data_IF_984370587602
#
_entry.id   IF_984370587602
#
_cell.length_a   1.000
_cell.length_b   1.000
_cell.length_c   1.000
_cell.angle_alpha   90.00
_cell.angle_beta   90.00
_cell.angle_gamma   90.00
#
_symmetry.space_group_name_H-M   'P 1'
#
loop_
_entity.id
_entity.type
_entity.pdbx_description
1 polymer ?
#
# COMPACT_ATOMS: atom_id res chain seq x y z
N UNK A 1 17.84 -13.60 -5.07
CA UNK A 1 18.25 -15.02 -5.95
C UNK A 1 16.75 -15.69 -6.25
N UNK A 2 15.94 -16.39 -7.05
CA UNK A 2 14.76 -16.50 -6.69
C UNK A 2 15.06 -18.08 -6.55
N UNK A 3 14.18 -18.85 -5.44
CA UNK A 3 14.83 -19.81 -4.67
C UNK A 3 14.22 -21.21 -5.63
N UNK A 4 15.68 -21.58 -6.10
CA UNK A 4 16.07 -22.65 -6.92
C UNK A 4 15.16 -24.14 -6.50
N UNK A 5 14.87 -23.87 -5.01
CA UNK A 5 14.03 -25.17 -5.10
C UNK A 5 12.86 -25.81 -5.57
N UNK A 6 12.08 -25.28 -6.45
CA UNK A 6 11.07 -25.32 -6.99
C UNK A 6 10.77 -24.83 -8.69
N UNK A 7 11.92 -25.40 -9.55
CA UNK A 7 11.65 -24.85 -11.03
C UNK A 7 10.36 -25.26 -11.55
N UNK A 8 9.33 -26.19 -11.50
CA UNK A 8 8.20 -26.54 -11.88
C UNK A 8 7.40 -26.56 -11.73
N UNK A 9 7.39 -25.82 -10.02
CA UNK A 9 6.11 -25.07 -9.55
C UNK A 9 6.11 -23.62 -9.91
N UNK A 10 7.20 -22.79 -10.45
CA UNK A 10 7.27 -21.46 -10.75
C UNK A 10 6.96 -21.60 -12.22
N UNK A 11 7.13 -22.59 -13.27
CA UNK A 11 6.67 -22.37 -14.60
C UNK A 11 5.40 -23.16 -14.81
N UNK A 12 4.68 -24.04 -13.67
CA UNK A 12 3.22 -23.82 -13.82
C UNK A 12 2.78 -22.83 -13.41
N UNK A 13 3.04 -21.91 -12.32
CA UNK A 13 2.63 -20.68 -12.21
C UNK A 13 2.35 -19.70 -13.32
N UNK A 14 3.65 -19.49 -13.82
CA UNK A 14 3.57 -18.70 -15.15
C UNK A 14 2.69 -18.82 -16.26
N UNK A 15 2.93 -20.22 -16.28
CA UNK A 15 1.73 -21.40 -17.19
C UNK A 15 0.24 -20.55 -17.12
N UNK A 16 -0.15 -20.87 -15.53
CA UNK A 16 -1.78 -20.52 -15.53
C UNK A 16 -1.92 -19.59 -15.47
N UNK A 17 -0.80 -18.26 -15.12
CA UNK A 17 -0.95 -16.50 -15.26
C UNK A 17 -1.27 -16.43 -16.54
N UNK A 18 -0.64 -17.01 -17.56
CA UNK A 18 -0.55 -16.72 -18.82
C UNK A 18 -1.88 -17.06 -19.36
N UNK A 19 -2.98 -17.78 -19.03
CA UNK A 19 -4.49 -18.31 -18.96
C UNK A 19 -5.54 -17.44 -19.50
N UNK A 20 -5.94 -17.11 -20.83
CA UNK A 20 -7.39 -16.06 -20.77
C UNK A 20 -8.15 -16.03 -19.34
N UNK A 21 -8.25 -17.52 -19.02
CA UNK A 21 -9.41 -17.60 -18.11
C UNK A 21 -9.16 -17.16 -16.97
N UNK A 22 -7.97 -17.44 -16.75
CA UNK A 22 -7.47 -17.21 -15.04
C UNK A 22 -6.84 -15.56 -15.20
N UNK A 23 -6.32 -15.08 -16.31
CA UNK A 23 -6.56 -13.55 -15.98
C UNK A 23 -7.50 -12.71 -15.79
N UNK A 24 -8.30 -13.05 -16.35
CA UNK A 24 -10.05 -12.54 -16.37
C UNK A 24 -10.64 -12.46 -14.97
N UNK A 25 -10.26 -13.90 -13.68
CA UNK A 25 -10.70 -14.02 -12.70
C UNK A 25 -9.73 -13.54 -11.87
N UNK A 26 -8.30 -12.76 -12.05
CA UNK A 26 -7.53 -12.52 -10.92
C UNK A 26 -7.82 -11.41 -9.93
N UNK A 27 -8.28 -11.37 -8.78
CA UNK A 27 -8.22 -10.43 -7.45
C UNK A 27 -6.76 -10.88 -6.77
N UNK A 28 -7.14 -9.62 -5.87
CA UNK A 28 -6.12 -9.33 -4.82
C UNK A 28 -6.58 -9.82 -3.51
N UNK A 29 -5.79 -10.40 -2.80
CA UNK A 29 -5.94 -11.17 -1.46
C UNK A 29 -6.94 -10.65 -0.69
N UNK A 30 -7.25 -9.12 -0.87
CA UNK A 30 -8.63 -8.12 -0.02
C UNK A 30 -9.28 -9.03 -0.79
N UNK A 31 -9.30 -8.68 -2.26
CA UNK A 31 -10.96 -9.11 -2.85
C UNK A 31 -11.23 -10.66 -2.34
N UNK A 32 -10.06 -11.48 -2.57
CA UNK A 32 -10.75 -12.65 -1.81
C UNK A 32 -10.61 -12.82 -0.89
N UNK A 33 -10.92 -12.25 0.34
CA UNK A 33 -10.81 -12.66 1.76
C UNK A 33 -12.29 -12.04 2.16
N UNK A 34 -12.01 -10.74 1.79
CA UNK A 34 -13.83 -10.02 1.48
C UNK A 34 -14.58 -10.06 0.16
N UNK A 35 -14.50 -11.20 -0.70
CA UNK A 35 -15.18 -11.21 -1.85
C UNK A 35 -16.59 -12.21 -0.75
N UNK A 36 -17.66 -11.12 -0.39
CA UNK A 36 -18.71 -11.86 0.11
C UNK A 36 -18.58 -12.68 1.31
N UNK A 37 -18.95 -12.06 2.93
CA UNK A 37 -18.40 -13.08 4.22
C UNK A 37 -18.77 -14.54 3.56
N UNK A 38 -18.54 -15.47 3.66
CA UNK A 38 -18.95 -17.03 3.88
C UNK A 38 -19.82 -16.73 4.39
N UNK A 39 -21.41 -17.74 4.41
CA UNK A 39 -22.59 -17.41 5.37
C UNK A 39 -22.28 -17.74 6.97
N UNK A 40 -20.97 -18.12 7.15
CA UNK A 40 -20.65 -18.57 8.58
C UNK A 40 -19.50 -17.54 9.46
N UNK A 41 -20.21 -16.34 8.68
CA UNK A 41 -19.71 -15.22 9.44
C UNK A 41 -18.11 -14.50 8.69
N UNK A 42 -17.56 -13.50 9.51
CA UNK A 42 -16.00 -12.87 8.86
C UNK A 42 -15.35 -13.84 9.22
N UNK A 43 -13.77 -13.81 8.69
CA UNK A 43 -13.12 -14.53 8.80
C UNK A 43 -11.80 -13.51 10.30
N UNK A 44 -11.81 -14.30 11.37
CA UNK A 44 -11.05 -13.90 12.64
C UNK A 44 -9.64 -14.35 12.16
N UNK A 45 -8.59 -13.27 12.64
CA UNK A 45 -6.99 -13.74 12.66
C UNK A 45 -6.70 -14.94 13.76
N UNK A 46 -5.72 -15.67 13.98
CA UNK A 46 -5.66 -16.41 15.07
C UNK A 46 -4.14 -16.07 15.22
N UNK A 47 -3.76 -16.22 16.61
CA UNK A 47 -2.44 -15.95 17.27
C UNK A 47 -1.08 -16.71 16.16
N UNK A 48 -1.39 -17.38 15.37
CA UNK A 48 -1.08 -18.17 14.77
C UNK A 48 -0.47 -17.42 13.63
N UNK A 49 -1.41 -16.65 13.38
CA UNK A 49 -1.24 -15.81 11.86
C UNK A 49 -0.42 -14.58 11.87
N UNK A 50 -0.31 -13.96 13.10
CA UNK A 50 -0.19 -12.78 13.50
C UNK A 50 1.50 -12.62 13.17
N UNK A 51 2.54 -13.34 13.39
CA UNK A 51 4.05 -13.21 12.23
C UNK A 51 3.63 -13.87 10.93
N UNK A 52 3.07 -14.15 10.35
CA UNK A 52 2.56 -14.11 8.92
C UNK A 52 2.18 -12.88 8.13
N UNK A 53 1.04 -12.35 9.28
CA UNK A 53 0.38 -10.90 8.57
C UNK A 53 1.33 -10.15 8.89
N UNK A 54 2.42 -9.85 10.05
CA UNK A 54 3.29 -8.90 10.11
C UNK A 54 4.36 -8.86 8.98
N UNK A 55 4.60 -10.04 8.32
CA UNK A 55 5.36 -10.65 7.28
C UNK A 55 5.01 -9.35 6.09
N UNK A 56 3.87 -9.87 6.09
CA UNK A 56 2.88 -9.15 4.53
C UNK A 56 2.46 -7.64 5.07
N UNK A 57 2.22 -7.45 6.02
CA UNK A 57 2.09 -6.03 6.07
C UNK A 57 3.11 -4.87 6.33
N UNK A 58 4.53 -5.66 6.06
CA UNK A 58 5.83 -5.00 6.92
C UNK A 58 6.23 -4.19 7.82
N UNK A 59 5.44 -5.10 9.13
CA UNK A 59 5.82 -4.83 10.26
C UNK A 59 7.08 -5.24 10.99
N UNK A 60 7.53 -6.29 10.42
CA UNK A 60 8.87 -6.79 11.16
C UNK A 60 9.96 -5.93 10.36
N UNK A 61 11.30 -5.86 11.33
CA UNK A 61 12.44 -5.32 10.75
C UNK A 61 12.81 -6.24 9.45
N UNK A 62 13.43 -5.21 8.52
CA UNK A 62 13.36 -6.50 7.37
C UNK A 62 12.17 -6.50 6.43
N UNK A 63 10.70 -6.45 6.59
CA UNK A 63 10.14 -7.05 5.74
C UNK A 63 9.98 -5.84 5.00
N UNK A 64 9.84 -6.25 3.57
CA UNK A 64 9.82 -5.31 2.27
C UNK A 64 10.87 -4.32 2.37
N UNK A 65 11.65 -4.61 2.78
CA UNK A 65 12.88 -3.92 2.79
C UNK A 65 13.84 -3.71 1.64
N UNK A 66 14.22 -2.58 1.24
CA UNK A 66 15.16 -2.81 0.06
C UNK A 66 15.92 -3.90 -0.22
N UNK A 67 16.99 -4.13 0.84
CA UNK A 67 17.92 -5.47 1.09
C UNK A 67 17.44 -6.33 0.99
N UNK A 68 16.01 -6.64 1.58
CA UNK A 68 15.47 -8.34 1.81
C UNK A 68 14.94 -8.82 -0.16
N UNK A 69 14.79 -7.03 -0.84
CA UNK A 69 14.37 -7.27 -2.56
C UNK A 69 15.32 -7.17 -3.47
N UNK A 70 16.81 -6.77 -2.96
CA UNK A 70 17.86 -6.82 -3.50
C UNK A 70 18.99 -7.82 -4.21
N UNK A 71 18.94 -7.32 -5.58
CA UNK A 71 19.32 -8.94 -6.32
C UNK A 71 18.47 -8.90 -6.92
N UNK A 72 16.97 -8.56 -7.02
CA UNK A 72 15.96 -9.04 -8.43
C UNK A 72 16.14 -8.12 -9.39
N UNK A 73 15.84 -9.00 -11.05
CA UNK A 73 16.33 -8.71 -11.64
C UNK A 73 15.65 -7.33 -12.30
N UNK A 74 16.61 -6.39 -13.01
CA UNK A 74 16.32 -5.26 -13.89
C UNK A 74 15.16 -5.40 -14.15
N UNK A 75 14.23 -6.55 -15.27
CA UNK A 75 13.36 -6.53 -15.10
C UNK A 75 12.49 -6.64 -14.70
N UNK A 76 11.97 -6.73 -12.80
CA UNK A 76 11.44 -6.33 -11.87
C UNK A 76 10.99 -5.09 -11.44
N UNK A 77 12.45 -4.52 -11.22
CA UNK A 77 12.22 -2.99 -11.15
C UNK A 77 11.66 -2.13 -12.25
N UNK A 78 12.21 -2.53 -13.72
CA UNK A 78 11.35 -2.20 -14.54
C UNK A 78 9.63 -2.61 -15.17
N UNK A 79 9.48 -3.45 -14.91
CA UNK A 79 7.90 -3.73 -14.84
C UNK A 79 7.21 -2.70 -13.53
N UNK A 80 7.51 -2.78 -11.99
CA UNK A 80 7.23 -2.26 -11.75
C UNK A 80 7.39 -0.51 -11.73
N UNK A 81 7.98 0.09 -12.16
CA UNK A 81 8.45 1.51 -12.85
C UNK A 81 7.21 1.75 -14.22
N UNK A 82 6.94 0.47 -14.76
CA UNK A 82 6.22 0.72 -15.50
C UNK A 82 4.74 0.67 -15.62
N UNK A 83 4.95 -0.25 -14.98
CA UNK A 83 3.03 -0.47 -14.09
C UNK A 83 2.51 1.27 -13.75
N UNK A 84 3.43 1.59 -13.21
CA UNK A 84 3.40 2.66 -12.33
C UNK A 84 3.17 3.98 -13.19
N UNK A 85 4.02 4.33 -14.06
CA UNK A 85 4.03 4.94 -14.96
C UNK A 85 2.75 5.03 -16.03
N UNK A 86 2.71 4.17 -16.61
CA UNK A 86 1.50 4.05 -17.46
C UNK A 86 0.50 4.11 -17.09
N UNK A 87 0.13 4.14 -15.67
CA UNK A 87 -1.28 4.49 -15.11
C UNK A 87 -1.31 5.07 -14.25
N UNK A 88 -0.11 6.34 -14.02
CA UNK A 88 0.35 7.08 -13.04
C UNK A 88 -1.39 7.67 -13.02
N UNK A 89 -2.19 8.55 -14.04
CA UNK A 89 -3.22 9.39 -13.36
C UNK A 89 -4.11 8.74 -12.39
N UNK A 90 -4.76 7.56 -12.71
CA UNK A 90 -5.71 6.79 -11.79
C UNK A 90 -4.48 5.58 -10.71
N UNK A 91 -3.34 5.72 -10.83
CA UNK A 91 -2.37 5.25 -9.47
C UNK A 91 -2.72 6.32 -8.58
N UNK A 92 -2.29 7.82 -8.88
CA UNK A 92 -2.55 8.89 -8.07
C UNK A 92 -3.96 9.25 -7.58
N UNK A 93 -5.15 9.18 -8.22
CA UNK A 93 -6.13 9.66 -7.79
C UNK A 93 -6.76 8.15 -6.62
N UNK A 94 -6.21 6.78 -7.12
CA UNK A 94 -6.81 5.72 -6.63
C UNK A 94 -6.04 5.73 -4.86
N UNK A 95 -4.42 6.72 -4.97
CA UNK A 95 -3.21 6.45 -3.83
C UNK A 95 -4.17 7.82 -2.89
N UNK A 96 -4.77 8.56 -3.00
CA UNK A 96 -4.92 9.60 -2.50
C UNK A 96 -6.85 9.58 -1.89
N UNK A 97 -7.48 8.13 -2.24
CA UNK A 97 -8.44 7.65 -1.24
C UNK A 97 -7.94 7.41 0.34
N UNK A 98 -6.29 7.37 0.56
CA UNK A 98 -5.94 6.72 1.71
C UNK A 98 -5.99 8.24 2.67
N UNK A 99 -6.07 9.23 1.86
CA UNK A 99 -6.89 10.53 2.90
C UNK A 99 -8.06 10.97 2.42
N UNK A 100 -8.61 10.68 2.05
CA UNK A 100 -10.41 10.72 1.47
C UNK A 100 -11.02 10.25 2.44
N UNK A 101 -12.52 10.97 2.52
CA UNK A 101 -13.38 10.73 3.21
C UNK A 101 -14.24 9.53 2.78
N UNK A 102 -14.33 8.90 3.96
CA UNK A 102 -15.72 7.57 3.55
C UNK A 102 -16.52 8.01 2.32
N UNK A 103 -16.84 6.92 1.92
CA UNK A 103 -18.26 7.69 0.16
C UNK A 103 -19.51 6.96 0.77
N UNK A 104 -20.50 7.48 0.47
CA UNK A 104 -21.74 7.39 0.78
C UNK A 104 -22.33 6.85 -0.53
N UNK A 105 -22.80 5.45 -0.25
CA UNK A 105 -22.33 4.05 0.93
C UNK A 105 -21.20 3.75 1.03
N UNK A 106 -20.88 3.48 2.11
CA UNK A 106 -19.33 3.18 2.45
C UNK A 106 -19.22 1.37 2.48
N UNK A 107 -19.13 0.79 1.48
CA UNK A 107 -19.12 -0.66 1.94
C UNK A 107 -17.79 -1.37 2.02
N UNK A 108 -16.61 -0.50 2.09
CA UNK A 108 -15.75 -1.10 2.75
C UNK A 108 -14.25 0.15 2.83
N UNK A 109 -14.57 0.48 4.50
CA UNK A 109 -13.38 1.33 4.44
C UNK A 109 -12.40 2.05 3.76
N UNK A 110 -11.33 0.79 3.53
CA UNK A 110 -10.33 0.88 3.25
C UNK A 110 -10.01 0.71 1.49
N UNK A 111 -11.22 0.23 0.95
CA UNK A 111 -11.27 -0.25 -0.42
C UNK A 111 -12.55 0.23 -1.24
N UNK A 112 -12.93 1.82 -0.46
CA UNK A 112 -14.10 2.40 -0.64
C UNK A 112 -14.52 2.91 -2.62
N UNK A 113 -15.11 2.33 -3.41
CA UNK A 113 -15.12 2.79 -4.86
C UNK A 113 -15.53 4.19 -4.72
N UNK A 114 -16.15 4.50 -3.66
CA UNK A 114 -16.96 5.64 -3.75
C UNK A 114 -16.09 6.83 -2.42
N UNK A 115 -15.24 6.34 -2.19
CA UNK A 115 -14.37 7.81 -1.40
C UNK A 115 -13.96 8.77 -2.25
N UNK A 116 -14.46 10.20 -1.64
CA UNK A 116 -14.91 10.99 -1.88
C UNK A 116 -13.22 12.23 -1.76
N UNK A 117 -12.87 11.95 -3.08
CA UNK A 117 -11.54 12.63 -3.47
C UNK A 117 -11.69 14.57 -3.53
N UNK A 118 -12.85 14.84 -3.87
CA UNK A 118 -13.12 16.06 -4.26
C UNK A 118 -13.92 17.09 -3.71
N UNK A 119 -14.61 16.28 -2.75
CA UNK A 119 -15.87 17.18 -1.70
C UNK A 119 -14.87 17.05 -0.51
N UNK A 120 -14.71 18.19 0.19
CA UNK A 120 -14.47 18.83 1.45
C UNK A 120 -15.85 17.55 2.44
N UNK A 121 -14.95 16.81 3.68
CA UNK A 121 -16.45 15.93 4.74
C UNK A 121 -17.05 17.47 5.24
N UNK A 122 -17.91 16.75 5.87
CA UNK A 122 -19.18 17.43 6.70
C UNK A 122 -18.31 18.44 7.29
N UNK A 123 -17.54 18.52 7.81
CA UNK A 123 -17.15 19.26 8.87
C UNK A 123 -15.89 20.72 7.79
N UNK A 124 -16.19 20.56 6.66
CA UNK A 124 -15.09 21.85 6.12
C UNK A 124 -13.66 21.50 5.72
N UNK A 125 -13.46 20.42 6.08
CA UNK A 125 -11.57 20.42 5.57
C UNK A 125 -11.58 20.63 4.13
N UNK A 126 -9.81 20.44 4.17
CA UNK A 126 -9.49 20.82 2.66
C UNK A 126 -9.88 19.52 1.91
N UNK A 127 -10.10 19.28 0.44
CA UNK A 127 -10.71 17.93 -0.24
C UNK A 127 -9.36 17.45 -0.44
N UNK A 128 -9.43 16.28 -0.68
CA UNK A 128 -7.67 15.51 -0.60
C UNK A 128 -7.70 15.80 -2.23
N UNK A 129 -8.19 16.30 -2.57
CA UNK A 129 -7.56 16.77 -4.08
C UNK A 129 -6.40 17.52 -3.98
N UNK A 130 -6.06 18.26 -2.75
CA UNK A 130 -4.76 19.30 -3.12
C UNK A 130 -3.85 18.71 -2.82
N UNK A 131 -4.11 16.96 -2.42
CA UNK A 131 -2.98 16.00 -2.27
C UNK A 131 -2.13 15.71 -3.55
N UNK A 132 -3.02 15.57 -4.59
CA UNK A 132 -3.10 15.13 -6.10
C UNK A 132 -1.27 15.40 -6.41
N UNK A 133 -1.24 16.64 -6.43
CA UNK A 133 0.09 16.81 -6.81
C UNK A 133 1.10 16.73 -6.29
N UNK A 134 1.38 17.05 -5.17
CA UNK A 134 2.52 16.64 -3.99
C UNK A 134 2.72 14.89 -3.95
N UNK A 135 1.62 13.84 -4.03
CA UNK A 135 1.81 13.04 -4.26
C UNK A 135 2.08 12.46 -5.47
N UNK A 136 1.61 13.07 -6.88
CA UNK A 136 2.48 12.59 -8.17
C UNK A 136 3.97 12.73 -8.04
N UNK A 137 4.27 13.89 -7.26
CA UNK A 137 5.66 14.33 -7.26
C UNK A 137 6.48 13.26 -6.54
N UNK A 138 6.01 12.37 -5.50
CA UNK A 138 6.30 11.51 -4.28
C UNK A 138 6.19 10.16 -5.67
N UNK A 139 5.41 10.18 -6.49
CA UNK A 139 5.47 8.81 -6.83
C UNK A 139 6.33 9.22 -7.91
N UNK A 140 6.76 10.15 -8.62
CA UNK A 140 7.92 10.46 -9.61
C UNK A 140 8.60 9.95 -9.18
N UNK A 141 9.40 10.36 -7.74
CA UNK A 141 10.59 10.00 -7.32
C UNK A 141 10.38 8.18 -6.92
N UNK A 142 9.33 7.80 -6.69
CA UNK A 142 9.24 6.14 -6.35
C UNK A 142 9.99 5.60 -8.03
N UNK A 143 9.17 6.07 -9.06
CA UNK A 143 9.61 5.40 -10.37
C UNK A 143 10.79 5.88 -10.75
N UNK A 144 11.64 7.00 -10.54
CA UNK A 144 13.02 6.92 -10.62
C UNK A 144 13.78 6.47 -10.13
N UNK A 145 13.63 5.88 -8.62
CA UNK A 145 14.66 5.33 -7.50
C UNK A 145 14.10 3.48 -8.11
N UNK A 146 13.09 3.41 -8.75
CA UNK A 146 12.76 1.67 -9.15
C UNK A 146 13.84 1.97 -10.71
N UNK A 147 13.71 3.06 -11.41
CA UNK A 147 14.69 2.97 -13.04
C UNK A 147 15.98 3.02 -12.20
N UNK A 148 16.74 3.83 -12.02
CA UNK A 148 18.20 4.59 -11.71
C UNK A 148 18.63 4.11 -10.37
N UNK A 149 17.48 3.60 -9.10
CA UNK A 149 18.25 3.66 -7.96
C UNK A 149 18.09 4.65 -7.15
N UNK A 150 17.82 4.29 -5.85
CA UNK A 150 17.54 5.06 -4.67
C UNK A 150 18.30 6.26 -4.92
N UNK A 151 19.95 6.21 -4.82
CA UNK A 151 20.75 7.12 -4.96
C UNK A 151 20.69 8.38 -5.71
N UNK A 152 20.18 8.03 -7.35
CA UNK A 152 19.61 8.75 -8.11
C UNK A 152 19.03 9.78 -7.75
N UNK A 153 17.69 9.47 -7.12
CA UNK A 153 16.94 10.48 -6.34
C UNK A 153 16.58 11.08 -4.89
N UNK A 154 17.56 10.24 -4.39
CA UNK A 154 17.41 10.46 -3.03
C UNK A 154 17.53 12.34 -2.49
N UNK A 155 18.82 12.69 -2.89
CA UNK A 155 18.26 14.28 -2.47
C UNK A 155 17.47 15.20 -2.65
N UNK A 156 16.90 14.52 -4.19
CA UNK A 156 16.01 15.57 -4.77
C UNK A 156 14.46 15.25 -3.94
N UNK A 157 14.67 13.91 -3.49
CA UNK A 157 13.42 13.13 -2.94
C UNK A 157 13.02 13.64 -1.27
N UNK A 158 14.05 13.56 -0.71
CA UNK A 158 14.28 14.37 0.89
C UNK A 158 14.50 15.93 0.52
N UNK A 159 14.63 16.74 -0.53
CA UNK A 159 13.99 18.17 -0.55
C UNK A 159 12.55 18.23 -1.05
N UNK A 160 12.07 17.51 -1.75
CA UNK A 160 10.74 17.76 -1.98
C UNK A 160 9.72 17.27 -1.60
N UNK A 161 9.82 16.26 -0.47
CA UNK A 161 8.94 15.39 0.11
C UNK A 161 9.20 15.88 1.94
N UNK A 162 10.32 16.79 2.46
CA UNK A 162 10.05 17.44 3.49
C UNK A 162 9.57 18.81 3.31
N UNK A 163 9.28 19.34 2.46
CA UNK A 163 8.85 20.52 2.28
C UNK A 163 7.25 20.24 2.68
N UNK A 164 6.63 18.97 2.69
CA UNK A 164 5.22 18.77 2.60
C UNK A 164 4.73 18.27 3.72
N UNK A 165 5.81 17.93 5.20
CA UNK A 165 5.57 17.05 6.16
C UNK A 165 5.35 17.96 7.31
N UNK A 166 4.24 18.80 8.07
CA UNK A 166 4.60 18.71 9.69
C UNK A 166 4.40 17.81 10.32
N UNK A 167 5.65 17.55 11.17
CA UNK A 167 5.82 16.70 12.03
C UNK A 167 4.92 15.77 12.36
N UNK A 168 5.62 13.86 12.86
CA UNK A 168 5.42 13.73 13.97
C UNK A 168 5.40 11.85 13.95
N UNK A 169 6.36 11.33 14.51
CA UNK A 169 6.86 9.83 14.46
C UNK A 169 6.05 9.05 14.99
N UNK A 170 4.99 8.43 15.02
CA UNK A 170 4.41 7.47 15.04
C UNK A 170 5.14 6.18 14.71
N UNK A 171 4.94 5.32 15.42
CA UNK A 171 5.69 3.95 15.26
C UNK A 171 4.86 2.94 14.64
N UNK A 172 4.56 3.23 13.25
CA UNK A 172 3.85 2.89 12.46
C UNK A 172 3.88 3.35 10.83
N UNK A 173 4.53 2.86 9.72
CA UNK A 173 5.60 3.59 8.34
C UNK A 173 4.11 4.37 8.14
N UNK A 174 3.64 4.98 8.01
CA UNK A 174 2.76 6.31 7.28
C UNK A 174 2.41 7.72 8.38
N UNK A 175 2.95 9.07 8.72
CA UNK A 175 2.54 9.83 9.04
C UNK A 175 2.15 10.24 10.35
N UNK A 176 2.45 11.60 10.92
CA UNK A 176 2.40 11.83 12.42
C UNK A 176 1.35 12.28 12.54
N UNK A 177 -0.23 12.85 11.34
CA UNK A 177 -1.13 13.83 11.71
C UNK A 177 -2.30 13.16 12.59
N UNK A 178 -3.28 13.71 13.00
CA UNK A 178 -4.21 13.23 13.36
C UNK A 178 -5.31 12.44 12.75
N UNK A 179 -5.91 11.27 13.67
CA UNK A 179 -6.33 10.08 12.90
C UNK A 179 -7.63 10.44 12.32
N UNK A 180 -8.07 10.15 11.11
CA UNK A 180 -9.68 10.31 10.53
C UNK A 180 -10.27 9.82 11.37
N UNK A 181 -11.78 10.42 11.41
CA UNK A 181 -12.67 9.83 12.49
C UNK A 181 -13.32 8.59 12.41
N UNK A 182 -13.36 7.90 13.36
CA UNK A 182 -13.72 6.77 13.81
C UNK A 182 -12.87 5.63 13.58
N UNK A 183 -11.36 6.06 14.02
CA UNK A 183 -10.38 5.24 13.96
C UNK A 183 -9.53 5.58 15.60
N UNK A 184 -9.09 4.06 16.10
CA UNK A 184 -8.53 4.58 17.43
C UNK A 184 -7.64 3.64 17.10
N UNK A 185 -6.27 4.00 18.13
CA UNK A 185 -4.89 3.71 18.22
C UNK A 185 -5.20 2.24 19.20
N UNK A 186 -4.89 1.25 19.12
CA UNK A 186 -4.97 0.12 19.80
C UNK A 186 -3.13 -0.38 19.95
N UNK A 187 -2.86 -1.20 20.98
CA UNK A 187 -1.70 -1.98 20.99
C UNK A 187 -1.86 -3.91 21.40
N UNK A 188 -1.09 -4.09 20.06
CA UNK A 188 -1.27 -5.37 19.98
C UNK A 188 -0.59 -6.55 21.09
N UNK A 189 -0.56 -7.85 21.16
CA UNK A 189 0.02 -8.54 21.98
C UNK A 189 1.93 -8.28 22.33
N UNK A 190 2.17 -7.80 20.89
CA UNK A 190 3.30 -7.88 20.55
C UNK A 190 3.71 -6.16 21.17
N UNK A 191 3.00 -4.97 21.51
CA UNK A 191 2.88 -4.13 21.65
C UNK A 191 3.20 -3.05 20.73
N UNK A 192 2.38 -3.63 19.27
CA UNK A 192 2.81 -2.54 18.29
C UNK A 192 1.28 -2.05 18.04
N UNK A 193 1.48 -0.68 17.75
CA UNK A 193 -0.10 0.10 17.15
C UNK A 193 -0.48 -0.68 16.26
N UNK A 194 -1.86 -0.81 16.71
CA UNK A 194 -2.89 -0.64 15.26
C UNK A 194 -3.37 0.16 15.09
N UNK A 195 -4.62 0.73 14.13
CA UNK A 195 -5.35 1.53 14.03
C UNK A 195 -6.89 0.22 13.80
N UNK A 196 -7.92 0.63 14.72
CA UNK A 196 -9.22 -0.20 14.22
C UNK A 196 -10.45 0.92 14.20
N UNK A 197 -11.14 0.78 13.05
CA UNK A 197 -12.13 1.51 12.77
C UNK A 197 -13.24 0.96 13.74
N UNK A 198 -14.29 1.54 14.63
CA UNK A 198 -15.18 1.21 15.25
C UNK A 198 -16.44 0.97 14.68
N UNK A 199 -16.66 1.42 13.46
CA UNK A 199 -18.45 1.24 12.75
C UNK A 199 -17.63 0.23 11.56
N UNK A 200 -16.52 -0.23 11.07
CA UNK A 200 -16.63 -0.71 9.83
C UNK A 200 -15.50 -1.96 10.20
N UNK A 201 -15.14 -1.98 11.85
CA UNK A 201 -14.10 -3.56 12.09
C UNK A 201 -12.83 -4.19 11.34
N UNK A 202 -12.61 -2.59 10.57
CA UNK A 202 -11.24 -2.52 9.75
C UNK A 202 -9.97 -2.52 10.64
N UNK A 203 -8.91 -3.11 10.50
CA UNK A 203 -7.45 -2.99 11.01
C UNK A 203 -6.45 -2.65 10.19
N UNK A 204 -5.33 -1.61 10.38
CA UNK A 204 -4.19 -1.26 9.87
C UNK A 204 -3.40 -1.38 10.60
N UNK A 205 -2.12 -1.01 10.31
CA UNK A 205 -0.93 -1.13 11.07
C UNK A 205 -0.78 0.70 10.43
N UNK A 206 -0.62 0.93 9.76
CA UNK A 206 -0.27 2.07 9.26
C UNK A 206 -1.40 3.37 9.66
N UNK A 207 -1.25 4.63 10.62
CA UNK A 207 -1.91 5.50 11.05
C UNK A 207 -3.13 5.76 9.57
N UNK A 208 -4.14 5.82 9.62
CA UNK A 208 -4.88 6.19 8.83
C UNK A 208 -5.13 8.06 9.07
N UNK A 209 -4.02 8.65 8.80
CA UNK A 209 -4.26 10.21 8.76
C UNK A 209 -4.73 10.85 6.94
N UNK A 210 -4.46 11.96 7.39
CA UNK A 210 -4.83 12.96 6.15
C UNK A 210 -3.43 13.27 4.91
N UNK A 211 -2.38 12.62 5.52
CA UNK A 211 -1.14 13.07 4.89
C UNK A 211 -0.62 12.52 3.40
N UNK A 212 0.27 12.73 3.06
CA UNK A 212 1.12 11.75 2.06
C UNK A 212 1.06 10.35 2.57
N UNK A 213 1.52 10.34 3.58
CA UNK A 213 2.45 9.10 4.15
C UNK A 213 1.10 7.97 4.35
N UNK A 214 -0.34 8.37 4.51
CA UNK A 214 -1.73 7.55 4.08
C UNK A 214 -1.88 7.29 2.94
N UNK A 215 -1.68 8.17 2.06
CA UNK A 215 -1.82 7.69 0.73
C UNK A 215 -0.91 6.76 0.30
N UNK A 216 0.14 7.20 0.56
CA UNK A 216 1.24 5.80 -0.20
C UNK A 216 1.76 4.61 0.90
N UNK A 217 1.04 4.53 2.43
CA UNK A 217 0.71 3.28 2.88
C UNK A 217 -0.58 2.93 2.17
N UNK A 218 -1.31 3.64 2.09
CA UNK A 218 -2.80 2.82 1.16
C UNK A 218 -2.51 2.18 -0.35
N UNK A 219 -1.21 3.29 -0.46
CA UNK A 219 -1.14 2.19 -2.04
C UNK A 219 -0.20 1.11 -2.16
N UNK A 220 0.65 1.26 -0.76
CA UNK A 220 1.36 -0.20 -0.91
C UNK A 220 0.54 -1.26 -0.60
N UNK A 221 -0.18 -1.25 0.60
CA UNK A 221 -1.17 -1.95 1.09
C UNK A 221 -2.07 -2.75 -0.11
N UNK A 222 -2.44 -2.23 -1.03
CA UNK A 222 -3.73 -2.16 -1.88
C UNK A 222 -2.84 -2.60 -2.97
N UNK A 223 -1.63 -2.90 -3.53
CA UNK A 223 -1.07 -3.41 -4.40
C UNK A 223 -1.68 -5.14 -4.39
N UNK A 224 -2.21 -4.90 -5.61
CA UNK A 224 -2.36 -6.21 -5.95
C UNK A 224 -1.71 -7.67 -6.78
N UNK A 225 -1.63 -8.51 -6.08
CA UNK A 225 -1.05 -9.98 -6.74
C UNK A 225 -1.97 -10.78 -6.59
N UNK A 226 -1.78 -11.02 -7.74
CA UNK A 226 -1.26 -11.22 -9.68
C UNK A 226 -2.11 -10.31 -10.33
N UNK A 227 -3.00 -9.59 -9.54
CA UNK A 227 -3.68 -8.52 -10.63
C UNK A 227 -3.01 -7.08 -11.53
N UNK A 228 -2.44 -6.57 -10.52
CA UNK A 228 -1.30 -5.54 -10.88
C UNK A 228 -0.19 -5.73 -11.44
N UNK A 229 0.36 -6.91 -11.08
CA UNK A 229 1.77 -7.00 -11.47
C UNK A 229 2.11 -8.26 -10.74
N UNK A 230 3.07 -9.10 -11.22
CA UNK A 230 3.49 -10.23 -10.84
C UNK A 230 4.33 -10.09 -9.12
N UNK A 231 4.50 -11.20 -8.46
CA UNK A 231 5.13 -11.21 -7.11
C UNK A 231 6.17 -10.45 -6.60
N UNK A 232 7.26 -10.74 -7.54
CA UNK A 232 8.47 -9.84 -7.24
C UNK A 232 8.50 -8.13 -7.80
N UNK A 233 7.80 -8.06 -8.90
CA UNK A 233 7.44 -6.54 -9.25
C UNK A 233 7.09 -5.69 -7.99
N UNK A 234 5.84 -6.81 -7.40
CA UNK A 234 4.85 -5.91 -6.59
C UNK A 234 5.54 -6.07 -5.02
N UNK A 235 6.86 -7.08 -4.79
CA UNK A 235 8.09 -6.70 -3.36
C UNK A 235 8.58 -5.69 -4.15
N UNK A 236 9.45 -5.58 -4.91
CA UNK A 236 10.19 -4.42 -5.82
C UNK A 236 9.41 -2.95 -5.04
N UNK A 237 8.15 -2.95 -5.68
CA UNK A 237 7.36 -1.31 -5.60
C UNK A 237 6.83 -1.25 -4.43
N UNK A 238 6.26 -2.13 -3.42
CA UNK A 238 6.45 -2.36 -1.97
C UNK A 238 7.60 -1.60 -1.36
N UNK A 239 8.77 -2.39 -1.61
CA UNK A 239 10.23 -1.68 -0.60
C UNK A 239 10.40 -0.16 -0.93
N UNK A 240 9.85 0.22 -2.88
CA UNK A 240 10.34 1.56 -3.11
C UNK A 240 9.45 2.61 -1.98
N UNK A 241 8.21 1.97 -2.36
CA UNK A 241 6.99 3.04 -1.01
C UNK A 241 7.65 3.31 -0.04
N UNK A 242 7.98 2.05 0.76
CA UNK A 242 8.09 1.92 2.05
C UNK A 242 9.51 3.29 2.34
N UNK A 243 10.71 3.18 1.25
CA UNK A 243 11.51 4.03 1.25
C UNK A 243 10.94 5.40 1.23
N UNK A 244 9.98 5.23 0.35
CA UNK A 244 9.37 7.01 0.14
C UNK A 244 9.04 7.50 1.58
N UNK A 245 8.09 6.59 2.32
CA UNK A 245 7.45 6.54 3.70
C UNK A 245 8.68 6.72 5.00
N UNK A 246 10.00 6.43 4.53
CA UNK A 246 10.44 6.53 5.35
C UNK A 246 11.53 8.11 5.26
N UNK A 247 10.96 8.95 4.08
CA UNK A 247 11.29 10.09 3.91
C UNK A 247 10.48 11.53 4.25
N UNK A 248 9.07 11.17 4.91
CA UNK A 248 8.31 11.48 5.14
C UNK A 248 7.96 11.90 7.01
#
# INVERSE_FOLDING_TARGET
KADATLPNLERWLVALEARPAYMASKADVYTHAHALPTQNGPAYSTEAAEGVAARICGLEEGSWALEAVSGTDTAARHEAAYQLIANHEAVVAFAARGAAAPGQPSFAGLADPNADIHSPNEWGEVPAEVILGPLDECLRHVAVALLDGVDSTERSAMADLSRTGDSGGGRGRGGGGELVEGWDAYEDVAGRTYYWHEVTGETTYAPPTRDIGACIAYLRDRIGVPRDMRCVPAAVLRAHLNWALDLL
#
